data_IF_294325371868
#
_entry.id   IF_294325371868
#
_cell.length_a   1.000
_cell.length_b   1.000
_cell.length_c   1.000
_cell.angle_alpha   90.00
_cell.angle_beta   90.00
_cell.angle_gamma   90.00
#
_symmetry.space_group_name_H-M   'P 1'
#
loop_
_entity.id
_entity.type
_entity.pdbx_description
1 polymer ?
#
# COMPACT_ATOMS: atom_id res chain seq x y z
N UNK A 1 -19.31 7.01 -13.45
CA UNK A 1 -18.62 7.67 -12.54
C UNK A 1 -17.59 6.26 -12.00
N UNK A 2 -16.69 7.20 -11.57
CA UNK A 2 -15.52 6.11 -10.65
C UNK A 2 -16.53 5.99 -9.69
N UNK A 3 -16.71 4.15 -9.06
CA UNK A 3 -17.03 3.88 -8.28
C UNK A 3 -16.30 4.77 -6.66
N UNK A 4 -16.66 4.74 -6.01
CA UNK A 4 -16.01 5.21 -4.48
C UNK A 4 -15.47 3.58 -3.79
N UNK A 5 -16.45 2.78 -3.98
CA UNK A 5 -16.38 1.63 -3.28
C UNK A 5 -14.91 0.81 -4.22
N UNK A 6 -15.46 0.56 -5.50
CA UNK A 6 -13.71 0.58 -6.41
C UNK A 6 -12.52 0.81 -6.06
N UNK A 7 -12.48 2.47 -5.54
CA UNK A 7 -11.57 3.06 -5.59
C UNK A 7 -10.76 2.96 -3.94
N UNK A 8 -11.95 3.07 -3.25
CA UNK A 8 -11.02 2.17 -1.48
C UNK A 8 -10.59 0.96 -2.01
N UNK A 9 -11.22 -0.28 -2.55
CA UNK A 9 -10.65 -1.30 -2.75
C UNK A 9 -9.74 -1.60 -3.28
N UNK A 10 -9.36 -0.90 -4.22
CA UNK A 10 -8.16 -1.05 -5.56
C UNK A 10 -7.28 -0.16 -4.15
N UNK A 11 -7.52 0.55 -3.49
CA UNK A 11 -6.34 1.08 -2.56
C UNK A 11 -5.81 0.28 -1.33
N UNK A 12 -6.51 -0.76 -0.75
CA UNK A 12 -6.53 -1.75 -0.11
C UNK A 12 -5.68 -2.88 -1.09
N UNK A 13 -6.17 -3.09 -1.63
CA UNK A 13 -5.31 -4.34 -2.81
C UNK A 13 -3.66 -3.60 -2.63
N UNK A 14 -3.98 -2.59 -3.19
CA UNK A 14 -2.03 -2.02 -3.28
C UNK A 14 -1.31 -1.94 -2.17
N UNK A 15 -1.86 -1.41 -1.01
CA UNK A 15 -1.53 -1.38 0.38
C UNK A 15 -1.28 -2.98 0.84
N UNK A 16 -1.90 -4.26 0.58
CA UNK A 16 -1.30 -5.33 0.76
C UNK A 16 -0.54 -5.74 -0.33
N UNK A 17 -0.28 -5.51 -1.78
CA UNK A 17 0.98 -5.77 -2.85
C UNK A 17 1.64 -5.30 -2.01
N UNK A 18 2.02 -4.12 -1.76
CA UNK A 18 3.26 -3.31 -1.47
C UNK A 18 3.42 -3.62 0.06
N UNK A 19 3.04 -4.15 0.67
CA UNK A 19 3.17 -5.01 1.93
C UNK A 19 3.93 -6.38 1.60
N UNK A 20 3.41 -7.19 0.67
CA UNK A 20 3.62 -8.50 -0.02
C UNK A 20 4.89 -8.49 -0.57
N UNK A 21 5.26 -7.21 -1.06
CA UNK A 21 6.55 -7.38 -2.23
C UNK A 21 7.71 -6.91 -1.36
N UNK A 22 7.53 -5.88 -0.42
CA UNK A 22 8.26 -5.53 0.64
C UNK A 22 9.16 -6.37 1.85
N UNK A 23 8.02 -7.52 2.13
CA UNK A 23 8.13 -7.85 3.56
C UNK A 23 7.79 -9.58 3.11
N UNK A 24 6.88 -9.61 2.92
CA UNK A 24 6.01 -11.05 2.33
C UNK A 24 7.06 -12.31 1.91
N UNK A 25 7.44 -11.47 0.67
CA UNK A 25 8.51 -12.55 -0.97
C UNK A 25 9.73 -12.04 -0.45
N UNK A 26 10.26 -11.62 0.68
CA UNK A 26 11.22 -11.54 1.01
C UNK A 26 12.44 -12.66 0.44
N UNK A 27 13.16 -12.78 -0.50
CA UNK A 27 14.40 -14.06 -0.93
C UNK A 27 15.35 -13.57 -0.33
N UNK A 28 15.56 -15.39 0.68
CA UNK A 28 16.99 -15.22 0.95
C UNK A 28 17.56 -16.37 0.19
N UNK A 29 19.03 -16.44 0.43
CA UNK A 29 20.02 -17.33 -0.48
C UNK A 29 20.21 -18.38 0.74
N UNK A 30 20.38 -18.32 1.78
CA UNK A 30 20.61 -18.75 3.30
C UNK A 30 19.30 -19.72 3.38
N UNK A 31 19.40 -21.10 3.83
CA UNK A 31 18.20 -21.77 4.60
C UNK A 31 17.94 -21.20 6.19
N UNK A 32 18.77 -21.14 6.69
CA UNK A 32 18.99 -19.95 7.84
C UNK A 32 18.57 -18.98 8.22
N UNK A 33 18.11 -18.12 7.14
CA UNK A 33 18.04 -16.86 7.09
C UNK A 33 16.35 -17.16 6.85
N UNK A 34 15.91 -18.26 5.78
CA UNK A 34 14.71 -18.85 5.82
C UNK A 34 13.63 -18.97 6.79
N UNK A 35 14.65 -19.82 7.29
CA UNK A 35 13.97 -20.44 8.66
C UNK A 35 13.92 -19.69 9.88
N UNK A 36 14.18 -18.40 9.79
CA UNK A 36 14.39 -17.03 10.95
C UNK A 36 13.30 -16.44 10.69
N UNK A 37 13.32 -16.12 9.37
CA UNK A 37 12.16 -15.27 9.11
C UNK A 37 10.61 -15.91 9.27
N UNK A 38 10.57 -16.73 8.61
CA UNK A 38 9.37 -18.13 8.74
C UNK A 38 9.26 -18.10 10.38
N UNK A 39 9.88 -18.08 10.83
CA UNK A 39 9.83 -18.32 12.56
C UNK A 39 8.95 -16.90 13.17
N UNK A 40 9.36 -15.45 12.65
CA UNK A 40 8.96 -14.21 12.79
C UNK A 40 7.09 -14.09 12.08
N UNK A 41 7.29 -14.47 11.01
CA UNK A 41 6.04 -14.47 10.13
C UNK A 41 4.68 -15.16 11.57
N UNK A 42 5.30 -16.35 11.85
CA UNK A 42 3.97 -17.17 12.70
C UNK A 42 4.12 -16.32 13.97
N UNK A 43 4.26 -15.32 14.54
CA UNK A 43 4.44 -14.58 15.43
C UNK A 43 3.09 -13.70 15.75
N UNK A 44 2.44 -13.60 17.03
CA UNK A 44 1.15 -12.50 17.11
C UNK A 44 1.83 -11.55 16.79
N UNK A 45 2.95 -10.91 17.13
CA UNK A 45 3.61 -9.54 16.57
C UNK A 45 3.95 -9.26 15.45
N UNK A 46 3.86 -10.36 14.24
CA UNK A 46 4.41 -10.14 13.02
C UNK A 46 2.71 -9.53 12.27
N UNK A 47 1.89 -10.59 12.72
CA UNK A 47 0.24 -10.27 12.35
C UNK A 47 -0.08 -8.80 12.82
N UNK A 48 0.21 -8.44 13.64
CA UNK A 48 -0.18 -6.73 14.38
C UNK A 48 0.85 -6.19 13.46
N UNK A 49 1.98 -6.17 13.21
CA UNK A 49 3.00 -5.49 12.36
C UNK A 49 2.38 -5.18 11.20
N UNK A 50 2.30 -6.09 10.30
CA UNK A 50 1.46 -6.29 8.87
C UNK A 50 -0.11 -5.66 8.89
N UNK A 51 -0.82 -5.60 9.82
CA UNK A 51 -2.15 -4.96 9.93
C UNK A 51 -2.08 -3.45 10.09
N UNK A 52 -0.81 -3.39 10.99
CA UNK A 52 -0.37 -1.67 11.14
C UNK A 52 0.16 -1.05 9.90
N UNK A 53 1.48 -2.01 9.39
CA UNK A 53 1.88 -1.35 8.06
C UNK A 53 1.07 -1.37 7.13
N UNK A 54 0.12 -2.33 6.85
CA UNK A 54 -0.96 -1.74 5.36
C UNK A 54 -1.39 -0.89 5.49
N UNK A 55 -2.57 -0.55 7.21
CA UNK A 55 -3.23 0.91 6.99
C UNK A 55 -2.06 1.77 6.99
N UNK A 56 -1.26 2.08 7.40
CA UNK A 56 0.41 3.12 6.58
C UNK A 56 0.14 3.03 5.04
N UNK A 57 0.44 2.07 4.47
CA UNK A 57 0.27 2.07 3.24
C UNK A 57 -1.17 2.36 2.60
N UNK A 58 -2.17 2.02 2.85
CA UNK A 58 -3.39 2.86 2.58
C UNK A 58 -3.56 4.21 2.33
N UNK A 59 -3.12 4.80 3.97
CA UNK A 59 -2.57 6.18 4.00
C UNK A 59 -2.53 7.09 3.35
N UNK A 60 -1.07 6.42 2.63
CA UNK A 60 0.00 6.99 2.36
C UNK A 60 -0.59 7.41 0.33
N UNK A 61 -1.43 6.04 0.04
CA UNK A 61 -1.32 5.68 -1.33
C UNK A 61 -2.63 6.82 -1.65
N UNK A 62 -3.74 6.86 -0.58
CA UNK A 62 -5.07 7.52 -0.32
C UNK A 62 -4.32 8.75 -0.48
N UNK A 63 -3.25 9.64 0.33
CA UNK A 63 -2.75 11.06 0.05
C UNK A 63 -2.21 11.56 -1.18
N UNK A 64 -1.28 10.23 -1.94
CA UNK A 64 -0.70 10.41 -2.88
C UNK A 64 -2.29 10.59 -4.40
N UNK A 65 -3.38 10.05 -4.18
CA UNK A 65 -3.98 9.51 -5.40
C UNK A 65 -5.13 11.45 -4.81
N UNK A 66 -5.03 11.99 -3.89
CA UNK A 66 -5.71 12.99 -3.54
C UNK A 66 -4.94 14.10 -4.27
N UNK A 67 -3.72 14.26 -3.77
CA UNK A 67 -2.62 14.83 -4.18
C UNK A 67 -2.88 15.05 -6.00
N UNK A 68 -2.55 13.96 -6.45
CA UNK A 68 -2.81 13.53 -7.84
C UNK A 68 -4.20 14.30 -8.17
N UNK A 69 -5.21 13.94 -7.71
CA UNK A 69 -6.73 14.58 -8.20
C UNK A 69 -6.54 16.10 -8.19
N UNK A 70 -6.21 16.54 -6.82
CA UNK A 70 -5.96 17.65 -6.66
C UNK A 70 -5.59 18.57 -8.24
N UNK A 71 -3.87 18.40 -8.25
CA UNK A 71 -3.09 18.76 -9.42
C UNK A 71 -3.68 18.56 -10.65
N UNK A 72 -4.56 17.36 -10.56
CA UNK A 72 -5.63 17.51 -12.30
C UNK A 72 -6.96 18.24 -12.13
N UNK A 73 -7.40 18.78 -11.07
CA UNK A 73 -8.45 19.98 -11.29
C UNK A 73 -7.37 21.26 -11.34
N UNK A 74 -6.51 21.61 -10.87
CA UNK A 74 -5.77 22.76 -11.13
C UNK A 74 -5.77 23.07 -12.50
N UNK A 75 -5.03 21.82 -13.25
CA UNK A 75 -4.81 21.70 -14.31
C UNK A 75 -6.00 22.20 -15.52
N UNK A 76 -7.17 21.25 -14.86
CA UNK A 76 -8.01 21.29 -15.71
C UNK A 76 -8.93 23.31 -15.64
N UNK A 77 -8.72 23.48 -14.15
CA UNK A 77 -9.24 24.92 -14.41
C UNK A 77 -8.20 26.17 -15.14
N UNK A 78 -6.70 25.94 -15.11
CA UNK A 78 -5.71 27.00 -15.92
C UNK A 78 -6.45 26.63 -17.30
N UNK A 79 -6.58 25.91 -17.47
CA UNK A 79 -7.11 25.28 -19.19
C UNK A 79 -8.14 25.68 -19.15
N UNK A 80 -9.09 25.95 -18.74
CA UNK A 80 -10.44 26.62 -18.57
C UNK A 80 -10.40 28.33 -18.86
N UNK A 81 -9.37 28.49 -17.60
CA UNK A 81 -9.45 30.69 -17.93
C UNK A 81 -8.70 31.03 -18.91
N UNK A 82 -9.11 30.38 -20.20
CA UNK A 82 -8.32 31.28 -21.40
C UNK A 82 -9.85 31.86 -22.26
#
# INVERSE_FOLDING_TARGET
>A
MIDKDWLEDSIKEQAQLKFAARWENAEFDSSEARQAFQAIKNTNEWAMFKQVMIKAYEKAITNNVLNQLQGIKNLIHDAGEE
#
